data_IF_859566093275
#
_entry.id   IF_859566093275
#
_cell.length_a   1.000
_cell.length_b   1.000
_cell.length_c   1.000
_cell.angle_alpha   90.00
_cell.angle_beta   90.00
_cell.angle_gamma   90.00
#
_symmetry.space_group_name_H-M   'P 1'
#
loop_
_entity.id
_entity.type
_entity.pdbx_description
1 polymer ?
#
# COMPACT_ATOMS: atom_id res chain seq x y z
N UNK A 1 -33.39 33.96 -51.36
CA UNK A 1 -32.31 33.05 -50.89
C UNK A 1 -31.40 33.95 -50.07
N UNK A 2 -31.25 33.04 -49.02
CA UNK A 2 -30.07 33.50 -47.60
C UNK A 2 -29.04 32.90 -47.80
N UNK A 3 -27.78 33.21 -48.26
CA UNK A 3 -26.70 32.98 -47.62
C UNK A 3 -26.05 32.78 -45.95
N UNK A 4 -26.20 31.22 -45.73
CA UNK A 4 -25.82 31.05 -44.61
C UNK A 4 -24.43 30.64 -44.91
N UNK A 5 -23.22 31.51 -45.17
CA UNK A 5 -22.16 31.00 -44.67
C UNK A 5 -21.81 30.80 -42.98
N UNK A 6 -21.57 29.50 -42.54
CA UNK A 6 -21.24 28.61 -41.46
C UNK A 6 -20.11 29.01 -41.16
N UNK A 7 -19.71 29.81 -40.61
CA UNK A 7 -18.34 30.08 -39.56
C UNK A 7 -17.58 29.04 -38.76
N UNK A 8 -16.97 27.87 -39.30
CA UNK A 8 -16.73 26.59 -38.98
C UNK A 8 -15.52 27.11 -37.53
N UNK A 9 -14.73 27.93 -38.17
CA UNK A 9 -13.54 27.53 -36.80
C UNK A 9 -13.76 27.94 -35.42
N UNK A 10 -14.46 28.37 -35.00
CA UNK A 10 -15.08 29.02 -33.59
C UNK A 10 -14.84 27.85 -32.75
N UNK A 11 -15.77 26.97 -33.20
CA UNK A 11 -16.55 25.60 -32.74
C UNK A 11 -15.13 24.71 -32.10
N UNK A 12 -13.92 24.69 -32.59
CA UNK A 12 -12.43 24.01 -32.70
C UNK A 12 -11.75 24.57 -31.77
N UNK A 13 -11.76 25.61 -31.55
CA UNK A 13 -11.23 26.54 -30.14
C UNK A 13 -11.63 26.51 -28.98
N UNK A 14 -13.14 25.69 -29.10
CA UNK A 14 -13.50 25.89 -27.60
C UNK A 14 -13.28 24.07 -26.86
N UNK A 15 -12.96 23.24 -27.76
CA UNK A 15 -12.99 21.65 -27.55
C UNK A 15 -11.07 21.41 -27.10
N UNK A 16 -10.03 22.57 -27.42
CA UNK A 16 -8.87 22.45 -27.08
C UNK A 16 -8.40 22.56 -26.00
N UNK A 17 -9.28 23.40 -24.89
CA UNK A 17 -8.83 23.92 -23.76
C UNK A 17 -9.60 23.26 -22.17
N UNK A 18 -9.83 22.14 -22.74
CA UNK A 18 -10.51 21.46 -21.47
C UNK A 18 -9.71 20.03 -20.97
N UNK A 19 -8.82 19.67 -21.60
CA UNK A 19 -7.83 18.90 -21.17
C UNK A 19 -7.23 18.77 -20.57
N UNK A 20 -6.61 20.52 -19.68
CA UNK A 20 -5.19 20.68 -18.73
C UNK A 20 -5.64 20.27 -16.99
N UNK A 21 -6.89 19.94 -17.09
CA UNK A 21 -6.76 20.06 -15.60
C UNK A 21 -7.62 18.62 -15.00
N UNK A 22 -6.93 17.56 -15.35
CA UNK A 22 -6.78 16.16 -14.06
C UNK A 22 -5.89 15.61 -14.02
N UNK A 23 -4.67 16.17 -13.65
CA UNK A 23 -3.41 15.39 -13.19
C UNK A 23 -3.33 15.59 -11.51
N UNK A 24 -4.55 16.27 -10.72
CA UNK A 24 -4.49 16.72 -8.89
C UNK A 24 -5.18 15.23 -8.38
N UNK A 25 -4.39 14.03 -8.72
CA UNK A 25 -4.87 13.07 -8.26
C UNK A 25 -4.00 11.82 -7.67
N UNK A 26 -3.47 11.93 -6.11
CA UNK A 26 -3.29 11.13 -5.10
C UNK A 26 -1.62 11.34 -5.37
N UNK A 27 -0.88 12.38 -4.89
CA UNK A 27 0.01 11.97 -3.95
C UNK A 27 -0.24 11.74 -3.11
N UNK A 28 -0.34 10.31 -2.63
CA UNK A 28 -0.63 9.39 -1.42
C UNK A 28 1.09 9.56 -1.15
N UNK A 29 1.25 9.81 -0.23
CA UNK A 29 2.22 10.03 1.03
C UNK A 29 2.53 8.50 0.76
N UNK A 30 3.22 7.51 0.28
CA UNK A 30 3.09 6.21 1.05
C UNK A 30 3.98 6.06 1.91
N UNK A 31 3.18 5.83 3.13
CA UNK A 31 3.91 5.77 4.56
C UNK A 31 4.39 4.87 4.24
N UNK A 32 5.90 4.68 4.49
CA UNK A 32 6.79 3.59 4.56
C UNK A 32 5.80 2.50 5.10
N UNK A 33 5.46 1.74 4.95
CA UNK A 33 4.88 0.47 5.37
C UNK A 33 6.32 -0.71 5.75
N UNK A 34 6.79 -0.66 6.97
CA UNK A 34 7.49 -1.53 8.01
C UNK A 34 6.92 -2.77 8.11
N UNK A 35 7.62 -3.96 7.29
CA UNK A 35 6.85 -5.46 7.28
C UNK A 35 7.83 -5.89 8.55
N UNK A 36 7.24 -6.24 9.48
CA UNK A 36 7.71 -7.39 10.84
C UNK A 36 7.42 -8.93 10.65
N UNK A 37 8.28 -9.71 10.81
CA UNK A 37 7.11 -11.11 11.41
C UNK A 37 8.17 -10.98 12.24
N UNK A 38 6.83 -12.09 13.08
CA UNK A 38 6.86 -12.54 14.19
C UNK A 38 7.13 -13.96 14.69
N UNK A 39 8.15 -14.26 15.16
CA UNK A 39 9.38 -15.82 16.00
C UNK A 39 8.19 -15.70 16.71
N UNK A 40 6.84 -16.73 17.12
CA UNK A 40 6.39 -17.88 17.84
C UNK A 40 7.17 -18.44 18.64
N UNK A 41 8.01 -18.62 18.70
CA UNK A 41 9.17 -19.26 19.41
C UNK A 41 9.71 -18.25 20.34
N UNK A 42 10.38 -16.99 20.24
CA UNK A 42 11.43 -16.62 21.00
C UNK A 42 10.57 -14.63 21.25
N UNK A 43 9.35 -15.09 20.61
CA UNK A 43 8.22 -13.95 21.20
C UNK A 43 8.85 -12.42 20.48
N UNK A 44 9.43 -12.47 19.45
CA UNK A 44 10.16 -11.06 18.80
C UNK A 44 9.59 -10.84 17.50
N UNK A 45 9.23 -9.39 17.43
CA UNK A 45 9.45 -8.74 15.64
C UNK A 45 10.66 -8.37 15.36
N UNK A 46 10.56 -9.27 14.20
CA UNK A 46 12.32 -9.26 13.41
C UNK A 46 11.81 -8.20 12.00
N UNK A 47 12.33 -7.56 11.56
CA UNK A 47 12.42 -6.55 10.41
C UNK A 47 12.43 -7.75 9.43
N UNK A 48 11.71 -7.68 8.25
CA UNK A 48 11.29 -8.21 7.23
C UNK A 48 12.96 -8.72 6.32
N UNK A 49 13.84 -9.79 6.26
CA UNK A 49 14.84 -9.87 5.56
C UNK A 49 15.15 -10.89 4.98
N UNK A 50 15.66 -11.43 3.50
CA UNK A 50 15.86 -12.42 3.04
C UNK A 50 16.71 -13.52 3.99
N UNK A 51 16.74 -13.32 5.14
CA UNK A 51 17.44 -14.76 6.15
C UNK A 51 16.26 -15.58 6.79
N UNK A 52 15.33 -14.98 7.01
CA UNK A 52 14.17 -15.19 7.57
C UNK A 52 12.83 -15.46 6.43
N UNK A 53 12.36 -16.83 6.91
CA UNK A 53 10.95 -16.97 6.08
C UNK A 53 9.70 -17.58 6.80
N UNK A 54 8.62 -17.41 6.72
CA UNK A 54 7.45 -18.11 7.17
C UNK A 54 7.31 -19.17 6.93
N UNK A 55 7.85 -20.27 8.23
CA UNK A 55 7.44 -21.83 8.24
C UNK A 55 5.78 -21.76 8.11
N UNK A 56 5.49 -22.58 7.30
CA UNK A 56 4.13 -22.26 7.27
C UNK A 56 3.44 -23.27 8.64
N UNK A 57 1.85 -22.79 9.44
CA UNK A 57 1.05 -22.77 9.83
C UNK A 57 -0.15 -21.99 9.79
N UNK A 58 -1.36 -22.83 9.84
CA UNK A 58 -2.53 -22.46 9.31
C UNK A 58 -2.96 -21.45 10.34
N UNK A 59 -2.82 -21.65 11.31
CA UNK A 59 -3.80 -21.15 12.40
C UNK A 59 -2.86 -19.51 13.28
N UNK A 60 -1.77 -19.19 12.68
CA UNK A 60 -1.15 -17.90 13.01
C UNK A 60 -0.51 -17.42 11.96
N UNK A 61 -0.24 -15.74 11.96
CA UNK A 61 -0.29 -15.60 10.76
C UNK A 61 1.13 -14.88 11.21
N UNK A 62 1.93 -14.69 10.53
CA UNK A 62 3.61 -14.82 10.72
C UNK A 62 4.14 -13.40 10.34
N UNK A 63 3.62 -12.92 9.53
CA UNK A 63 3.74 -10.98 8.90
C UNK A 63 3.05 -10.55 9.50
N UNK A 64 3.23 -9.00 9.78
CA UNK A 64 2.56 -7.51 9.84
C UNK A 64 2.85 -6.51 9.33
N UNK A 65 1.82 -5.81 9.14
CA UNK A 65 2.63 -4.42 8.37
C UNK A 65 2.28 -2.85 9.68
N UNK A 66 3.32 -2.58 9.55
CA UNK A 66 3.95 -1.25 10.74
C UNK A 66 3.76 -0.10 10.09
N UNK A 67 2.95 0.85 10.74
CA UNK A 67 3.47 2.20 10.85
C UNK A 67 4.20 3.15 11.21
N UNK A 68 4.40 2.29 12.04
CA UNK A 68 6.41 2.84 13.08
C UNK A 68 6.56 1.26 13.66
N UNK A 69 7.90 1.18 13.69
CA UNK A 69 7.96 -0.12 14.29
C UNK A 69 7.87 -0.69 16.23
N UNK A 70 7.42 -2.02 15.61
CA UNK A 70 6.48 -2.55 17.06
C UNK A 70 7.06 -1.74 18.52
N UNK A 71 6.70 -1.75 19.31
CA UNK A 71 6.88 -1.21 20.77
C UNK A 71 7.04 -2.44 21.06
N UNK A 72 8.68 -2.49 21.99
CA UNK A 72 9.14 -3.81 22.91
C UNK A 72 7.75 -3.80 23.81
N UNK A 73 7.94 -5.73 23.59
CA UNK A 73 6.51 -6.60 24.00
C UNK A 73 4.92 -6.58 23.77
N UNK A 74 5.03 -5.77 22.45
CA UNK A 74 3.73 -5.82 21.63
C UNK A 74 3.67 -7.14 21.04
N UNK A 75 2.72 -7.56 20.80
CA UNK A 75 2.66 -9.32 20.50
C UNK A 75 1.63 -9.02 19.24
N UNK A 76 1.59 -10.00 18.16
CA UNK A 76 0.90 -10.45 17.91
C UNK A 76 -0.88 -9.95 17.97
N UNK A 77 -1.35 -9.94 19.12
CA UNK A 77 -2.81 -9.85 20.03
C UNK A 77 -2.89 -8.73 20.10
N UNK A 78 -1.85 -7.86 20.48
CA UNK A 78 -2.01 -6.26 21.85
C UNK A 78 -1.09 -5.32 20.57
N UNK A 79 -1.05 -5.97 19.40
CA UNK A 79 0.06 -4.50 18.48
C UNK A 79 -1.26 -3.99 17.48
N UNK A 80 -0.69 -2.25 17.10
CA UNK A 80 -1.55 -1.46 15.90
C UNK A 80 -1.45 -2.21 14.51
N UNK A 81 -0.95 -3.17 14.64
CA UNK A 81 -0.25 -3.00 13.30
C UNK A 81 -1.54 -4.03 12.32
N UNK A 82 -1.47 -4.30 11.01
CA UNK A 82 -2.09 -4.82 10.46
C UNK A 82 -1.75 -6.28 9.93
N UNK A 83 -2.42 -7.09 9.84
CA UNK A 83 -2.05 -8.28 9.77
C UNK A 83 -1.91 -8.95 8.05
N UNK A 84 -0.85 -9.91 7.82
CA UNK A 84 -1.09 -9.81 6.02
C UNK A 84 -1.28 -10.78 6.06
N UNK A 85 -1.20 -11.79 4.85
CA UNK A 85 -2.04 -13.37 4.42
C UNK A 85 -1.09 -14.62 4.90
N UNK A 86 0.08 -14.09 5.32
CA UNK A 86 1.25 -14.86 5.66
C UNK A 86 0.78 -16.15 6.80
N UNK A 87 0.84 -17.05 6.97
CA UNK A 87 0.55 -18.09 7.87
C UNK A 87 2.11 -18.72 8.26
N UNK A 88 1.76 -18.82 9.36
CA UNK A 88 3.22 -19.30 10.12
C UNK A 88 3.96 -18.95 11.21
N UNK A 89 5.23 -19.16 11.32
CA UNK A 89 6.18 -18.89 12.28
C UNK A 89 7.43 -18.10 11.61
N UNK A 90 7.73 -16.67 11.68
CA UNK A 90 8.85 -16.21 10.91
C UNK A 90 9.97 -17.14 12.02
N UNK A 91 11.05 -17.59 11.16
CA UNK A 91 11.85 -17.84 11.43
C UNK A 91 13.10 -17.51 10.59
N UNK A 92 14.30 -18.20 10.67
CA UNK A 92 15.63 -18.08 9.60
C UNK A 92 15.43 -19.66 9.19
N UNK A 93 15.74 -18.98 7.77
CA UNK A 93 15.35 -19.99 6.72
C UNK A 93 16.58 -21.70 6.85
#
# INVERSE_FOLDING_TARGET
MKNLKFNLPVIAMLLGLSIVFTQSAFKTDKKLLNVYGYNYTTGEWIPENPNYECKYNANIVCKFEFNSAPEPGETPYNTSSTPLRYKGSYRPK
#
